data_IF_458531667834
#
_entry.id   IF_458531667834
#
_cell.length_a   1.000
_cell.length_b   1.000
_cell.length_c   1.000
_cell.angle_alpha   90.00
_cell.angle_beta   90.00
_cell.angle_gamma   90.00
#
_symmetry.space_group_name_H-M   'P 1'
#
loop_
_entity.id
_entity.type
_entity.pdbx_description
1 polymer ?
#
# COMPACT_ATOMS: atom_id res chain seq x y z
N UNK A 1 -21.92 8.49 -1.04
CA UNK A 1 -21.17 7.69 -0.63
C UNK A 1 -20.24 7.37 -1.88
N UNK A 2 -20.04 7.93 -2.93
CA UNK A 2 -19.00 7.76 -3.97
C UNK A 2 -17.30 8.82 -3.55
N UNK A 3 -18.16 10.05 -3.47
CA UNK A 3 -17.28 11.01 -2.95
C UNK A 3 -15.89 10.67 -1.51
N UNK A 4 -16.52 9.34 -0.57
CA UNK A 4 -15.47 9.43 0.53
C UNK A 4 -14.38 8.22 -0.21
N UNK A 5 -15.01 7.49 -1.37
CA UNK A 5 -14.07 6.53 -1.69
C UNK A 5 -13.22 6.87 -3.10
N UNK A 6 -13.64 8.27 -3.05
CA UNK A 6 -12.69 8.99 -3.97
C UNK A 6 -11.57 9.53 -3.59
N UNK A 7 -12.20 10.45 -1.74
CA UNK A 7 -11.09 11.02 -0.87
C UNK A 7 -10.21 9.88 -0.24
N UNK A 8 -10.50 8.26 0.06
CA UNK A 8 -9.38 7.71 0.25
C UNK A 8 -8.63 7.37 -0.62
N UNK A 9 -9.18 7.03 -1.94
CA UNK A 9 -7.79 7.10 -3.50
C UNK A 9 -6.93 8.01 -3.49
N UNK A 10 -7.38 9.24 -3.43
CA UNK A 10 -6.55 10.18 -3.31
C UNK A 10 -5.23 10.03 -1.78
N UNK A 11 -6.17 10.16 -1.39
CA UNK A 11 -5.25 10.49 0.26
C UNK A 11 -4.16 8.57 -0.18
N UNK A 12 -4.28 7.84 -0.63
CA UNK A 12 -3.28 6.50 -0.86
C UNK A 12 -2.86 6.81 -1.89
N UNK A 13 -2.94 7.57 -2.77
CA UNK A 13 -2.11 8.19 -4.04
C UNK A 13 -1.32 8.60 -3.17
N UNK A 14 -1.73 10.07 -2.24
CA UNK A 14 -0.86 10.83 -1.82
C UNK A 14 0.47 10.25 -1.04
N UNK A 15 -0.04 9.40 -0.16
CA UNK A 15 0.87 8.25 0.67
C UNK A 15 1.86 7.44 0.09
N UNK A 16 1.43 7.13 -1.05
CA UNK A 16 2.68 6.41 -1.87
C UNK A 16 3.53 7.41 -2.29
N UNK A 17 3.11 8.48 -2.48
CA UNK A 17 3.80 9.62 -3.71
C UNK A 17 4.54 9.94 -2.63
N UNK A 18 4.62 10.29 -1.29
CA UNK A 18 5.21 10.73 -0.44
C UNK A 18 6.04 9.44 0.00
N UNK A 19 5.98 7.80 0.14
CA UNK A 19 6.41 7.51 0.07
C UNK A 19 8.04 7.35 -0.62
N UNK A 20 7.92 7.13 -2.14
CA UNK A 20 8.91 7.24 -3.02
C UNK A 20 9.52 8.51 -3.19
N UNK A 21 8.95 9.54 -2.42
CA UNK A 21 9.87 10.91 -2.34
C UNK A 21 10.95 10.78 -1.31
N UNK A 22 10.60 10.19 -0.06
CA UNK A 22 11.55 9.93 0.92
C UNK A 22 12.35 8.29 0.66
N UNK A 23 11.63 7.65 0.23
CA UNK A 23 12.22 6.23 -0.09
C UNK A 23 12.46 6.29 -2.07
N UNK A 24 13.43 6.32 -2.77
CA UNK A 24 13.09 6.70 -4.24
C UNK A 24 13.90 4.70 -4.72
N UNK A 25 12.85 4.30 -5.07
CA UNK A 25 12.86 3.20 -5.76
C UNK A 25 12.03 3.00 -6.79
N UNK A 26 12.38 3.16 -8.26
CA UNK A 26 11.87 3.54 -9.56
C UNK A 26 11.33 1.99 -9.54
N UNK A 27 11.76 1.08 -9.60
CA UNK A 27 11.25 -0.44 -9.59
C UNK A 27 9.98 -0.86 -8.98
N UNK A 28 9.87 -1.08 -7.56
CA UNK A 28 8.92 -0.75 -6.74
C UNK A 28 7.69 0.36 -6.94
N UNK A 29 8.40 1.59 -7.45
CA UNK A 29 7.14 2.56 -8.03
C UNK A 29 6.43 1.99 -9.22
N UNK A 30 7.19 1.91 -10.31
CA UNK A 30 6.38 1.40 -11.35
C UNK A 30 5.17 0.03 -11.17
N UNK A 31 5.61 -0.86 -9.98
CA UNK A 31 4.59 -2.01 -9.36
C UNK A 31 3.42 -1.46 -8.50
N UNK A 32 3.46 -0.20 -7.66
CA UNK A 32 2.71 -0.20 -6.84
C UNK A 32 1.61 0.69 -7.60
N UNK A 33 2.13 1.67 -8.65
CA UNK A 33 1.54 2.45 -9.17
C UNK A 33 0.44 1.68 -10.32
N UNK A 34 1.00 0.40 -11.02
CA UNK A 34 0.21 -0.43 -11.59
C UNK A 34 -0.92 -1.43 -10.79
N UNK A 35 -0.52 -1.97 -9.57
CA UNK A 35 -1.47 -2.24 -8.77
C UNK A 35 -2.65 -1.74 -8.18
N UNK A 36 -1.86 -0.04 -7.82
CA UNK A 36 -3.28 0.61 -7.55
C UNK A 36 -3.96 1.10 -8.72
N UNK A 37 -3.32 1.37 -9.87
CA UNK A 37 -4.46 1.55 -11.09
C UNK A 37 -5.73 0.43 -11.35
N UNK A 38 -4.81 -0.91 -10.94
CA UNK A 38 -5.67 -1.96 -11.35
C UNK A 38 -7.10 -2.12 -10.15
N UNK A 39 -6.47 -1.98 -9.01
CA UNK A 39 -7.90 -1.66 -7.49
C UNK A 39 -8.75 -1.16 -7.88
N UNK A 40 -8.02 0.27 -8.26
CA UNK A 40 -9.30 1.64 -8.83
C UNK A 40 -10.02 0.87 -10.12
N UNK A 41 -9.29 0.68 -10.99
CA UNK A 41 -10.73 0.14 -12.16
C UNK A 41 -11.14 -0.86 -12.17
N UNK A 42 -11.03 -1.85 -11.05
CA UNK A 42 -11.93 -2.92 -10.67
C UNK A 42 -12.82 -2.48 -9.42
N UNK A 43 -12.84 -0.54 -8.75
CA UNK A 43 -13.50 -0.43 -7.78
C UNK A 43 -13.43 -0.98 -6.78
N UNK A 44 -12.30 -1.65 -6.55
CA UNK A 44 -12.39 -2.46 -5.30
C UNK A 44 -12.63 -1.21 -3.65
N UNK A 45 -13.61 -1.26 -2.90
CA UNK A 45 -13.82 -0.63 -2.06
C UNK A 45 -12.90 -0.61 -0.89
N UNK A 46 -11.42 0.44 -1.12
CA UNK A 46 -10.65 0.97 -0.74
C UNK A 46 -10.83 1.62 1.16
N UNK A 47 -11.97 -0.06 1.85
CA UNK A 47 -12.23 0.59 3.02
C UNK A 47 -11.31 0.93 4.35
N UNK A 48 -11.65 1.25 5.35
CA UNK A 48 -10.48 1.76 6.78
C UNK A 48 -9.87 2.87 6.12
N UNK A 49 -8.45 2.76 6.78
CA UNK A 49 -7.69 3.93 6.89
C UNK A 49 -6.59 3.91 5.49
N UNK A 50 -6.54 4.89 4.74
CA UNK A 50 -5.45 5.12 3.84
C UNK A 50 -4.33 4.45 3.72
N UNK A 51 -3.67 4.87 4.82
CA UNK A 51 -2.50 4.20 5.07
C UNK A 51 -2.39 2.63 5.05
N UNK A 52 -3.17 2.47 5.81
CA UNK A 52 -3.38 0.52 5.54
C UNK A 52 -3.36 -0.35 3.86
N UNK A 53 -3.85 0.75 3.79
CA UNK A 53 -3.62 0.35 1.90
C UNK A 53 -2.43 0.56 1.32
N UNK A 54 -1.88 2.17 1.26
CA UNK A 54 -0.46 2.50 0.96
C UNK A 54 0.05 1.23 1.46
N UNK A 55 0.59 1.08 2.71
CA UNK A 55 1.48 0.15 3.35
C UNK A 55 1.17 -1.00 2.88
N UNK A 56 -0.22 -1.63 2.68
CA UNK A 56 -0.33 -2.77 2.33
C UNK A 56 0.11 -3.62 0.89
N UNK A 57 0.15 -2.68 -0.10
CA UNK A 57 0.58 -2.55 -1.48
C UNK A 57 2.35 -2.21 -1.34
N UNK A 58 3.03 -1.44 -0.70
CA UNK A 58 4.41 -1.67 -0.71
C UNK A 58 4.49 -3.00 -0.02
N UNK A 59 4.33 -3.37 1.03
CA UNK A 59 4.34 -4.36 1.90
C UNK A 59 4.15 -6.08 0.82
N UNK A 60 3.45 -5.81 0.35
CA UNK A 60 2.95 -7.16 -0.54
C UNK A 60 4.03 -6.92 -1.72
N UNK A 61 4.36 -6.28 -2.12
CA UNK A 61 5.09 -6.05 -3.37
C UNK A 61 6.58 -6.61 -3.05
N UNK A 62 6.77 -5.82 -1.71
CA UNK A 62 8.35 -6.02 -1.18
C UNK A 62 8.72 -7.66 -0.63
N UNK A 63 7.24 -8.04 -0.32
CA UNK A 63 7.50 -9.95 0.16
C UNK A 63 6.50 -10.50 -0.65
N UNK A 64 6.73 -10.26 -2.26
CA UNK A 64 6.12 -10.90 -3.22
C UNK A 64 7.27 -12.60 -3.37
N UNK A 65 8.29 -12.08 -3.56
CA UNK A 65 8.95 -13.72 -3.89
C UNK A 65 9.64 -14.39 -2.57
N UNK A 66 9.42 -13.72 -1.78
CA UNK A 66 10.29 -13.67 -0.07
C UNK A 66 9.48 -14.02 0.83
N UNK A 67 9.92 -14.91 1.84
CA UNK A 67 9.04 -15.09 3.17
C UNK A 67 8.95 -13.31 3.75
N UNK A 68 8.15 -12.98 4.04
CA UNK A 68 7.64 -12.25 4.92
C UNK A 68 8.26 -11.41 6.07
N UNK A 69 9.26 -10.29 5.41
CA UNK A 69 10.64 -10.40 6.73
C UNK A 69 10.28 -8.90 6.82
N UNK A 70 9.46 -7.82 6.49
CA UNK A 70 9.25 -6.56 6.96
C UNK A 70 9.41 -5.72 5.00
N UNK A 71 9.31 -4.10 5.24
CA UNK A 71 9.78 -3.46 4.16
C UNK A 71 11.32 -3.53 4.02
N UNK A 72 12.26 -3.98 3.00
CA UNK A 72 13.67 -3.55 2.96
C UNK A 72 13.99 -2.23 3.46
N UNK A 73 14.76 -2.22 4.48
CA UNK A 73 15.70 -0.67 4.68
C UNK A 73 14.75 0.20 5.82
N UNK A 74 13.41 -0.62 6.47
CA UNK A 74 12.42 0.42 6.49
C UNK A 74 12.06 -0.78 8.47
N UNK A 75 12.13 -0.16 9.47
CA UNK A 75 11.81 -0.36 10.50
C UNK A 75 10.31 -0.82 10.57
N UNK A 76 9.47 -1.78 11.29
CA UNK A 76 7.95 -1.70 11.34
C UNK A 76 7.82 -0.59 12.15
N UNK A 77 8.40 -0.24 13.03
CA UNK A 77 7.71 1.34 13.92
C UNK A 77 7.57 2.01 13.14
N UNK A 78 8.65 2.53 11.94
CA UNK A 78 8.68 3.48 11.18
C UNK A 78 7.66 3.58 10.33
N UNK A 79 7.31 2.28 9.97
CA UNK A 79 5.84 1.63 8.99
C UNK A 79 4.87 2.24 9.46
N UNK A 80 4.81 1.80 10.66
CA UNK A 80 3.34 2.14 11.44
C UNK A 80 3.37 3.90 11.64
N UNK A 81 4.51 4.64 12.31
CA UNK A 81 4.16 6.08 12.05
C UNK A 81 4.18 6.79 10.69
N UNK A 82 4.89 6.26 10.01
CA UNK A 82 4.77 6.53 8.74
C UNK A 82 3.24 6.61 7.76
N UNK A 83 2.83 5.76 7.80
CA UNK A 83 1.69 5.18 7.07
C UNK A 83 0.23 5.56 8.06
N UNK A 84 0.56 5.83 9.32
CA UNK A 84 -0.11 6.50 10.93
C UNK A 84 -1.03 5.11 10.81
N UNK A 85 -0.63 3.99 10.92
CA UNK A 85 -1.72 2.38 11.07
C UNK A 85 -0.79 1.52 11.97
N UNK A 86 -1.40 0.58 12.27
CA UNK A 86 -0.62 -0.78 12.97
C UNK A 86 -0.15 -1.26 11.66
N UNK A 87 0.86 -2.17 11.94
CA UNK A 87 1.80 -3.20 10.94
C UNK A 87 0.48 -4.47 10.71
N UNK A 88 -0.26 -4.80 11.70
CA UNK A 88 -1.38 -6.02 11.73
C UNK A 88 -2.48 -5.20 10.43
N UNK A 89 -2.83 -3.95 10.89
CA UNK A 89 -3.46 -3.08 9.84
C UNK A 89 -3.16 -3.12 8.16
N UNK A 90 -1.64 -3.35 8.12
CA UNK A 90 -0.92 -3.21 6.44
C UNK A 90 -1.12 -4.77 6.33
N UNK A 91 -1.16 -5.71 6.99
CA UNK A 91 -0.31 -6.90 6.63
C UNK A 91 -1.71 -7.35 6.06
N UNK A 92 -2.88 -7.20 7.02
CA UNK A 92 -4.19 -7.69 6.71
C UNK A 92 -4.90 -6.73 5.16
N UNK A 93 -4.23 -5.78 5.04
CA UNK A 93 -4.35 -5.02 3.74
C UNK A 93 -3.21 -5.76 2.47
N UNK A 94 -2.09 -5.99 2.76
CA UNK A 94 -1.40 -6.60 1.76
C UNK A 94 -1.64 -7.95 1.40
N UNK A 95 -2.57 -8.92 2.47
CA UNK A 95 -3.11 -9.95 1.82
C UNK A 95 -4.38 -10.05 1.17
N UNK A 96 -5.02 -8.57 1.30
CA UNK A 96 -5.97 -8.32 0.47
C UNK A 96 -5.35 -7.71 -1.04
N UNK A 97 -4.67 -6.96 -0.71
CA UNK A 97 -3.91 -6.77 -2.26
C UNK A 97 -3.13 -7.73 -2.84
N UNK A 98 -2.83 -9.10 -2.48
CA UNK A 98 -2.43 -10.29 -3.12
C UNK A 98 -3.13 -11.25 -3.64
N UNK A 99 -4.52 -11.23 -3.05
CA UNK A 99 -5.65 -11.62 -3.42
C UNK A 99 -6.26 -10.72 -4.45
N UNK A 100 -6.37 -9.69 -4.39
CA UNK A 100 -6.82 -9.34 -5.41
C UNK A 100 -6.21 -8.59 -6.81
N UNK A 101 -4.67 -8.86 -6.49
CA UNK A 101 -3.92 -8.04 -7.77
C UNK A 101 -3.21 -9.15 -8.38
N UNK A 102 -3.45 -10.53 -8.28
CA UNK A 102 -2.84 -11.54 -8.58
C UNK A 102 -1.34 -11.22 -8.56
N UNK A 103 -0.92 -11.06 -7.60
CA UNK A 103 0.73 -11.04 -7.09
C UNK A 103 0.94 -11.63 -5.50
#
# INVERSE_FOLDING_TARGET
>A
MIAVNEIRNLTCQQLLAAFFTKYPDARLKIEADRILKRLMAQKVPMLGRPGGWAGGIIYALTNQYRRACGIPGFLNKECEEFFNVSMETIYRRAAMVKKLSVI
#
